data_IF_544608042440
#
_entry.id   IF_544608042440
#
_cell.length_a   1.000
_cell.length_b   1.000
_cell.length_c   1.000
_cell.angle_alpha   90.00
_cell.angle_beta   90.00
_cell.angle_gamma   90.00
#
_symmetry.space_group_name_H-M   'P 1'
#
loop_
_entity.id
_entity.type
_entity.pdbx_description
1 polymer ?
#
# COMPACT_ATOMS: atom_id res chain seq x y z
N UNK A 1 22.14 -4.53 -9.40
CA UNK A 1 22.74 -5.41 -11.01
C UNK A 1 21.70 -5.81 -11.73
N UNK A 2 22.20 -5.09 -12.96
CA UNK A 2 21.54 -4.76 -14.56
C UNK A 2 21.59 -5.88 -14.72
N UNK A 3 20.71 -6.57 -15.88
CA UNK A 3 20.95 -7.22 -16.60
C UNK A 3 21.85 -7.80 -17.15
N UNK A 4 22.72 -6.41 -17.61
CA UNK A 4 23.78 -6.91 -18.17
C UNK A 4 25.14 -7.13 -17.44
N UNK A 5 25.09 -6.49 -16.18
CA UNK A 5 26.11 -6.58 -14.97
C UNK A 5 25.97 -8.54 -14.83
N UNK A 6 24.95 -8.80 -14.61
CA UNK A 6 24.49 -10.26 -14.09
C UNK A 6 25.16 -10.84 -15.34
N UNK A 7 24.84 -10.38 -16.67
CA UNK A 7 25.44 -11.48 -17.69
C UNK A 7 26.50 -11.38 -17.99
N UNK A 8 27.60 -10.26 -17.41
CA UNK A 8 29.31 -10.27 -17.76
C UNK A 8 29.35 -11.08 -15.94
N UNK A 9 29.16 -11.24 -15.26
CA UNK A 9 29.58 -11.86 -14.39
C UNK A 9 29.46 -13.30 -14.29
N UNK A 10 28.21 -14.00 -15.13
CA UNK A 10 27.90 -15.10 -15.36
C UNK A 10 29.22 -15.68 -16.63
N UNK A 11 29.63 -14.70 -17.55
CA UNK A 11 30.55 -15.19 -18.37
C UNK A 11 31.86 -15.43 -18.12
N UNK A 12 32.18 -15.01 -16.61
CA UNK A 12 33.42 -15.27 -16.22
C UNK A 12 34.36 -13.97 -15.76
N UNK A 13 33.50 -12.55 -17.13
CA UNK A 13 34.74 -11.53 -17.25
C UNK A 13 35.32 -11.18 -15.53
N UNK A 14 36.65 -10.66 -15.84
CA UNK A 14 37.10 -10.65 -14.10
C UNK A 14 36.68 -9.07 -14.12
N UNK A 15 36.16 -8.57 -12.40
CA UNK A 15 35.32 -7.49 -12.22
C UNK A 15 35.42 -7.25 -10.57
N UNK A 16 35.38 -6.49 -10.33
CA UNK A 16 35.33 -5.89 -8.32
C UNK A 16 33.75 -6.04 -8.22
N UNK A 17 33.25 -7.35 -8.59
CA UNK A 17 31.85 -7.65 -8.16
C UNK A 17 31.71 -7.12 -6.77
N UNK A 18 32.60 -6.92 -5.70
CA UNK A 18 32.18 -7.05 -4.39
C UNK A 18 32.15 -5.34 -4.25
N UNK A 19 32.90 -4.05 -4.82
CA UNK A 19 32.74 -3.08 -5.11
C UNK A 19 31.34 -2.53 -5.49
N UNK A 20 30.97 -3.28 -6.90
CA UNK A 20 29.69 -3.33 -7.42
C UNK A 20 28.64 -3.17 -6.69
N UNK A 21 28.22 -4.00 -6.00
CA UNK A 21 27.53 -4.83 -5.01
C UNK A 21 26.92 -3.59 -3.99
N UNK A 22 27.93 -3.38 -3.28
CA UNK A 22 28.28 -2.02 -2.68
C UNK A 22 27.83 -0.82 -2.99
N UNK A 23 28.18 -0.44 -4.17
CA UNK A 23 27.63 0.95 -4.85
C UNK A 23 26.35 0.73 -4.92
N UNK A 24 25.51 -0.60 -5.77
CA UNK A 24 24.28 -0.68 -6.04
C UNK A 24 23.55 -0.83 -4.51
N UNK A 25 23.69 -1.48 -3.66
CA UNK A 25 23.39 -1.15 -2.11
C UNK A 25 23.15 -0.19 -1.97
N UNK A 26 24.28 0.81 -1.93
CA UNK A 26 24.07 1.98 -1.48
C UNK A 26 23.22 3.50 -2.06
N UNK A 27 22.86 3.34 -3.49
CA UNK A 27 21.78 4.01 -4.80
C UNK A 27 20.86 3.52 -4.07
N UNK A 28 20.43 2.15 -3.75
CA UNK A 28 19.27 1.21 -3.23
C UNK A 28 18.41 2.23 -2.16
N UNK A 29 19.96 2.44 -0.86
CA UNK A 29 19.21 3.07 0.57
C UNK A 29 19.16 4.93 0.28
N UNK A 30 19.72 5.39 -1.20
CA UNK A 30 19.55 6.96 -1.08
C UNK A 30 18.78 6.60 -2.07
N UNK A 31 17.63 6.43 -2.60
CA UNK A 31 16.51 5.94 -3.42
C UNK A 31 15.20 5.65 -2.88
N UNK A 32 15.32 4.53 -1.49
CA UNK A 32 14.56 4.59 -0.67
C UNK A 32 14.37 5.22 0.54
N UNK A 33 15.10 5.88 0.68
CA UNK A 33 15.11 7.68 1.54
C UNK A 33 14.66 8.45 0.97
N UNK A 34 14.24 8.75 -0.54
CA UNK A 34 14.05 9.39 -1.63
C UNK A 34 12.21 9.68 -1.69
N UNK A 35 11.40 10.04 -1.16
CA UNK A 35 9.53 10.03 -1.23
C UNK A 35 9.90 10.67 -2.34
N UNK A 36 9.02 9.54 -3.48
CA UNK A 36 8.75 9.75 -5.01
C UNK A 36 7.21 10.24 -4.76
N UNK A 37 6.65 11.47 -5.58
CA UNK A 37 5.63 11.89 -5.78
C UNK A 37 4.58 10.63 -6.59
N UNK A 38 3.82 10.57 -6.43
CA UNK A 38 3.04 9.79 -7.00
C UNK A 38 2.57 9.92 -8.49
N UNK A 39 2.15 10.85 -8.29
CA UNK A 39 2.18 11.57 -10.02
C UNK A 39 2.56 12.52 -9.97
N UNK A 40 4.12 11.92 -11.90
CA UNK A 40 4.80 13.08 -12.35
C UNK A 40 4.34 13.79 -13.65
N UNK A 41 3.87 14.86 -13.41
CA UNK A 41 3.48 15.49 -15.21
C UNK A 41 4.42 16.30 -15.33
N UNK A 42 5.01 16.06 -16.81
CA UNK A 42 5.64 16.23 -17.45
C UNK A 42 5.26 17.56 -18.71
N UNK A 43 5.88 18.71 -18.36
CA UNK A 43 5.61 19.92 -19.07
C UNK A 43 6.05 20.59 -19.27
N UNK A 44 6.60 20.64 -20.80
CA UNK A 44 7.58 21.81 -21.58
C UNK A 44 8.73 21.47 -20.71
N UNK A 45 9.36 20.07 -19.88
CA UNK A 45 10.99 20.41 -19.82
C UNK A 45 10.66 20.24 -18.18
N UNK A 46 10.27 21.10 -17.49
CA UNK A 46 10.13 20.91 -16.16
C UNK A 46 9.02 19.88 -15.82
N UNK A 47 9.49 19.20 -14.53
CA UNK A 47 8.59 18.15 -13.64
C UNK A 47 8.02 18.73 -12.51
N UNK A 48 7.05 18.58 -12.54
CA UNK A 48 6.56 19.10 -11.37
C UNK A 48 5.58 18.13 -10.52
N UNK A 49 6.27 17.60 -9.50
CA UNK A 49 5.93 17.32 -8.48
C UNK A 49 4.76 17.46 -7.58
N UNK A 50 3.54 16.77 -6.99
CA UNK A 50 2.55 17.20 -6.22
C UNK A 50 2.65 16.56 -4.88
N UNK A 51 3.97 17.48 -4.32
CA UNK A 51 3.99 17.22 -3.52
C UNK A 51 2.96 17.88 -1.93
N UNK A 52 2.15 17.07 -1.78
CA UNK A 52 0.90 16.90 -1.03
C UNK A 52 1.80 17.37 0.61
N UNK A 53 1.85 18.36 1.15
CA UNK A 53 2.18 18.45 2.22
C UNK A 53 0.93 17.60 3.61
N UNK A 54 1.47 17.60 4.40
CA UNK A 54 0.76 16.89 5.63
C UNK A 54 -0.26 17.97 6.37
N UNK A 55 -0.93 17.41 5.67
CA UNK A 55 -2.71 18.20 5.95
C UNK A 55 -2.92 17.38 6.88
N UNK A 56 -3.12 17.51 7.87
CA UNK A 56 -3.90 17.33 9.19
C UNK A 56 -5.64 17.06 8.52
N UNK A 57 -6.19 15.54 8.11
CA UNK A 57 -6.87 15.33 7.55
C UNK A 57 -8.22 15.40 9.03
N UNK A 58 -9.07 16.42 8.60
CA UNK A 58 -9.80 16.32 9.57
C UNK A 58 -11.24 16.06 9.28
N UNK A 59 -11.16 15.68 7.85
CA UNK A 59 -12.95 14.84 6.98
C UNK A 59 -12.55 13.13 7.11
N UNK A 60 -13.59 12.89 6.91
CA UNK A 60 -13.54 11.20 6.58
C UNK A 60 -12.73 10.95 5.06
N UNK A 61 -11.72 10.38 5.81
CA UNK A 61 -10.96 9.63 4.27
C UNK A 61 -11.47 9.04 3.01
N UNK A 62 -11.15 9.69 1.59
CA UNK A 62 -12.19 9.08 0.81
C UNK A 62 -10.94 8.05 -0.16
N UNK A 63 -11.32 7.09 -0.74
CA UNK A 63 -11.04 6.15 -1.82
C UNK A 63 -11.45 5.39 -2.76
N UNK A 64 -11.43 4.95 -3.76
CA UNK A 64 -11.42 4.23 -4.47
C UNK A 64 -12.47 2.83 -4.13
N UNK A 65 -14.05 2.82 -4.34
CA UNK A 65 -14.49 1.94 -4.17
C UNK A 65 -14.30 0.52 -4.58
N UNK A 66 -13.93 -0.62 -4.22
CA UNK A 66 -13.49 -1.84 -4.98
C UNK A 66 -14.48 -3.12 -4.71
N UNK A 67 -15.05 -3.48 -3.34
CA UNK A 67 -16.08 -4.29 -3.20
C UNK A 67 -17.30 -3.61 -2.41
N UNK A 68 -18.16 -3.31 -2.45
CA UNK A 68 -18.81 -2.91 -1.86
C UNK A 68 -19.64 -3.38 -0.57
N UNK A 69 -19.97 -2.56 0.87
CA UNK A 69 -20.40 -2.98 1.80
C UNK A 69 -20.36 -1.73 2.75
N UNK A 70 -20.25 -2.10 4.26
CA UNK A 70 -20.26 -1.12 5.19
C UNK A 70 -20.19 -1.96 6.36
N UNK A 71 -19.07 -1.46 6.86
CA UNK A 71 -18.62 -2.36 7.98
C UNK A 71 -17.99 -1.28 9.62
N UNK A 72 -18.29 -1.26 10.70
CA UNK A 72 -17.68 -0.97 11.57
C UNK A 72 -16.63 -1.70 12.48
N UNK A 73 -15.55 -1.34 12.58
CA UNK A 73 -14.26 -2.26 13.12
C UNK A 73 -13.01 -1.08 13.60
N UNK A 74 -11.93 -2.26 14.71
CA UNK A 74 -10.90 -1.64 14.93
C UNK A 74 -9.60 -2.37 14.11
N UNK A 75 -8.93 -1.24 13.29
CA UNK A 75 -8.31 -1.01 12.94
C UNK A 75 -6.69 -2.29 13.04
N UNK A 76 -6.30 -2.74 11.86
CA UNK A 76 -5.02 -3.61 11.79
C UNK A 76 -4.24 -3.46 10.63
N UNK A 77 -3.23 -2.61 11.22
CA UNK A 77 -2.39 -2.43 10.24
C UNK A 77 -1.53 -3.07 9.73
N UNK A 78 -1.15 -3.97 8.44
CA UNK A 78 -0.64 -4.70 8.17
C UNK A 78 0.46 -4.31 6.60
N UNK A 79 1.88 -4.13 7.74
CA UNK A 79 2.88 -3.69 6.56
C UNK A 79 3.95 -4.67 6.31
N UNK A 80 3.82 -5.76 6.98
CA UNK A 80 4.53 -6.56 6.41
C UNK A 80 4.07 -7.94 6.44
N UNK A 81 4.66 -9.09 5.97
CA UNK A 81 4.05 -10.25 6.15
C UNK A 81 3.97 -11.18 7.64
N UNK A 82 5.07 -10.44 8.69
CA UNK A 82 4.48 -10.78 10.07
C UNK A 82 3.55 -10.11 10.26
N UNK A 83 3.06 -9.31 10.05
CA UNK A 83 1.57 -8.61 10.85
C UNK A 83 0.33 -9.15 10.38
N UNK A 84 0.79 -10.19 9.36
CA UNK A 84 -0.65 -10.68 8.91
C UNK A 84 -0.95 -11.42 9.90
N UNK A 85 0.07 -12.12 10.89
CA UNK A 85 -0.18 -13.27 11.86
C UNK A 85 -1.21 -12.26 13.36
N UNK A 86 -1.36 -11.48 13.45
CA UNK A 86 -1.49 -10.50 14.29
C UNK A 86 -3.52 -10.09 14.01
N UNK A 87 -3.77 -10.75 12.63
CA UNK A 87 -5.39 -10.16 12.52
C UNK A 87 -5.84 -10.90 12.72
N UNK A 88 -7.25 -10.59 13.33
CA UNK A 88 -8.37 -11.23 13.75
C UNK A 88 -9.52 -11.22 13.18
N UNK A 89 -10.41 -12.28 13.40
CA UNK A 89 -11.88 -11.94 13.00
C UNK A 89 -12.55 -10.82 13.39
N UNK A 90 -12.53 -10.26 12.32
CA UNK A 90 -13.61 -8.33 12.57
C UNK A 90 -12.80 -7.34 12.74
N UNK A 91 -11.58 -7.49 12.15
CA UNK A 91 -10.30 -6.60 12.31
C UNK A 91 -10.35 -5.79 10.77
N UNK A 92 -10.86 -4.05 10.59
CA UNK A 92 -10.61 -3.63 9.08
C UNK A 92 -8.81 -3.58 8.87
N UNK A 93 -8.29 -4.60 8.03
CA UNK A 93 -6.91 -4.66 7.94
C UNK A 93 -6.74 -3.34 6.48
N UNK A 94 -5.67 -2.98 6.90
CA UNK A 94 -5.32 -1.35 6.92
C UNK A 94 -3.73 -1.76 5.72
N UNK A 95 -3.29 -1.66 4.11
CA UNK A 95 -2.58 -2.07 4.04
C UNK A 95 -2.05 -0.97 3.42
N UNK A 96 -0.12 -1.06 2.60
CA UNK A 96 0.21 -0.31 1.52
C UNK A 96 -0.42 -0.28 0.53
N UNK A 97 -0.59 -1.73 -0.14
CA UNK A 97 -1.48 -2.38 -1.75
C UNK A 97 -1.91 -3.82 -1.39
N UNK A 98 -2.84 -3.96 -2.17
CA UNK A 98 -3.32 -5.15 -2.51
C UNK A 98 -2.66 -6.42 -2.68
N UNK A 99 -2.21 -7.13 -2.12
CA UNK A 99 -1.21 -8.34 -2.27
C UNK A 99 -2.34 -9.61 -2.27
N UNK A 100 -1.93 -10.59 -3.46
CA UNK A 100 -2.40 -11.69 -3.40
C UNK A 100 -2.17 -12.62 -2.34
N UNK A 101 -0.85 -12.44 -1.80
CA UNK A 101 -0.40 -13.28 0.01
C UNK A 101 -1.32 -12.71 0.82
N UNK A 102 -2.35 -11.87 0.82
CA UNK A 102 -2.97 -11.59 1.79
C UNK A 102 -4.36 -12.14 1.51
N UNK A 103 -4.75 -12.81 0.54
CA UNK A 103 -6.02 -14.21 0.43
C UNK A 103 -6.28 -14.29 1.69
N UNK A 104 -5.33 -15.20 2.33
CA UNK A 104 -6.02 -15.79 4.07
C UNK A 104 -6.52 -15.08 4.33
N UNK A 105 -6.00 -13.62 4.69
CA UNK A 105 -6.66 -12.56 5.70
C UNK A 105 -8.43 -12.30 5.56
N UNK A 106 -8.43 -12.12 3.92
CA UNK A 106 -10.04 -11.79 3.74
C UNK A 106 -11.14 -12.72 4.03
N UNK A 107 -10.95 -14.03 4.54
CA UNK A 107 -11.76 -14.38 5.23
C UNK A 107 -11.88 -14.32 6.39
N UNK A 108 -10.70 -13.45 7.26
CA UNK A 108 -10.95 -13.27 8.48
C UNK A 108 -11.23 -11.55 9.22
N UNK A 109 -10.76 -10.73 8.13
CA UNK A 109 -11.69 -9.00 8.27
C UNK A 109 -12.46 -9.12 7.69
N UNK A 110 -12.91 -7.93 8.08
CA UNK A 110 -14.22 -7.46 8.49
C UNK A 110 -14.08 -6.21 7.52
N UNK A 111 -13.03 -5.94 6.96
CA UNK A 111 -13.08 -4.84 5.60
C UNK A 111 -11.72 -4.90 5.54
N UNK A 112 -11.51 -4.25 4.60
CA UNK A 112 -9.84 -4.15 4.00
C UNK A 112 -9.51 -2.29 3.36
N UNK A 113 -8.82 -1.48 3.25
CA UNK A 113 -8.14 -0.58 3.28
C UNK A 113 -6.71 -0.67 2.72
N UNK A 114 -6.58 0.05 1.28
CA UNK A 114 -5.21 0.01 0.89
C UNK A 114 -4.88 1.61 0.16
N UNK A 115 -3.15 1.76 0.46
CA UNK A 115 -3.24 3.19 -0.28
C UNK A 115 -3.38 2.73 -1.73
N UNK A 116 -3.06 2.00 -2.46
CA UNK A 116 -3.02 2.05 -3.75
C UNK A 116 -3.78 0.61 -3.80
N UNK A 117 -3.95 0.78 -5.15
CA UNK A 117 -4.79 -0.99 -5.77
C UNK A 117 -6.13 -0.03 -6.78
N UNK A 118 -6.06 -0.77 -7.88
CA UNK A 118 -7.24 -0.76 -9.32
C UNK A 118 -8.16 -1.71 -8.64
N UNK A 119 -9.06 -1.14 -9.54
CA UNK A 119 -10.46 -2.10 -9.31
C UNK A 119 -10.53 -3.31 -10.30
N UNK A 120 -9.25 -3.36 -11.04
CA UNK A 120 -8.79 -4.53 -11.70
C UNK A 120 -7.68 -4.97 -11.50
N UNK A 121 -7.29 -5.36 -10.28
CA UNK A 121 -5.96 -5.46 -9.49
C UNK A 121 -6.96 -7.25 -9.11
N UNK A 122 -5.38 -7.99 -9.32
CA UNK A 122 -6.09 -9.47 -8.84
C UNK A 122 -6.33 -9.53 -7.46
N UNK A 123 -5.94 -9.01 -6.56
CA UNK A 123 -6.74 -8.35 -5.55
C UNK A 123 -7.60 -7.83 -4.76
N UNK A 124 -8.34 -6.94 -6.14
CA UNK A 124 -9.54 -6.51 -6.16
C UNK A 124 -10.40 -7.51 -6.42
N UNK A 125 -9.99 -8.27 -7.42
CA UNK A 125 -11.33 -9.38 -8.12
C UNK A 125 -11.48 -10.08 -6.55
N UNK A 126 -10.24 -11.27 -5.55
CA UNK A 126 -10.33 -11.70 -4.79
C UNK A 126 -11.31 -10.91 -3.57
N UNK A 127 -10.92 -9.67 -3.30
CA UNK A 127 -11.94 -9.27 -2.40
C UNK A 127 -13.23 -9.18 -2.82
N UNK A 128 -13.48 -8.58 -4.06
CA UNK A 128 -15.31 -9.04 -4.56
C UNK A 128 -15.49 -10.47 -4.62
N UNK A 129 -14.73 -11.37 -4.65
CA UNK A 129 -15.46 -13.15 -4.54
C UNK A 129 -16.16 -13.09 -3.09
N UNK A 130 -14.71 -12.81 -1.70
CA UNK A 130 -15.11 -12.46 -0.83
C UNK A 130 -16.36 -12.25 -0.17
N UNK A 131 -17.01 -11.07 -0.62
CA UNK A 131 -17.67 -10.32 -0.23
C UNK A 131 -16.96 -9.08 0.78
N UNK A 132 -15.77 -8.92 0.44
CA UNK A 132 -15.33 -8.14 1.64
C UNK A 132 -15.16 -6.94 1.18
N UNK A 133 -16.07 -5.75 1.91
CA UNK A 133 -15.90 -3.92 2.04
C UNK A 133 -14.11 -3.66 1.71
N UNK A 134 -14.08 -3.17 0.50
CA UNK A 134 -12.88 -2.69 0.13
C UNK A 134 -12.36 -1.52 -0.31
N UNK A 135 -11.67 -0.73 -0.05
CA UNK A 135 -11.22 1.06 -0.60
C UNK A 135 -10.39 0.43 -0.62
N UNK A 136 -9.74 1.08 -1.87
CA UNK A 136 -8.35 1.51 -2.19
C UNK A 136 -8.27 2.77 -2.84
N UNK A 137 -7.02 3.33 -2.70
CA UNK A 137 -6.21 5.24 -3.38
C UNK A 137 -6.75 5.41 -2.61
N UNK A 138 -6.60 4.94 -0.93
CA UNK A 138 -6.96 6.03 0.20
C UNK A 138 -5.48 6.73 0.40
N UNK A 139 -5.26 7.65 0.47
CA UNK A 139 -3.55 8.03 0.22
C UNK A 139 -3.37 8.53 1.33
N UNK A 140 -1.96 8.24 2.07
CA UNK A 140 -1.24 8.33 3.49
C UNK A 140 -1.92 7.10 4.48
N UNK A 141 -3.08 6.51 4.26
CA UNK A 141 -3.74 5.60 5.33
C UNK A 141 -3.04 4.51 6.19
N UNK A 142 -2.12 4.74 5.10
CA UNK A 142 -0.80 3.61 6.68
C UNK A 142 -0.24 4.53 8.12
N UNK A 143 -0.05 5.42 7.11
CA UNK A 143 0.15 6.82 8.31
C UNK A 143 -1.05 7.57 9.34
N UNK A 144 -1.46 7.71 8.53
CA UNK A 144 -3.06 8.50 9.13
C UNK A 144 -3.87 7.60 9.70
N UNK A 145 -3.90 6.33 9.92
CA UNK A 145 -4.96 5.18 10.58
C UNK A 145 -3.67 4.37 11.70
N UNK A 146 -4.29 4.21 12.95
CA UNK A 146 -3.67 3.43 13.76
C UNK A 146 -3.85 2.34 14.41
N UNK A 147 -2.91 1.32 14.19
CA UNK A 147 -3.96 -0.21 14.91
C UNK A 147 -4.29 0.38 16.07
N UNK A 148 -5.47 -0.52 16.16
CA UNK A 148 -6.94 -0.53 17.32
C UNK A 148 -7.51 0.84 17.54
N UNK A 149 -7.60 1.56 16.42
CA UNK A 149 -8.23 2.47 16.25
C UNK A 149 -9.55 2.32 15.52
N UNK A 150 -10.49 2.41 16.00
CA UNK A 150 -11.98 1.97 15.26
C UNK A 150 -12.42 3.35 14.03
N UNK A 151 -12.90 2.56 13.40
CA UNK A 151 -13.42 3.31 12.05
C UNK A 151 -14.76 2.47 11.48
N UNK A 152 -15.55 3.69 10.81
CA UNK A 152 -17.11 3.16 9.83
C UNK A 152 -16.25 3.48 8.86
N UNK A 153 -16.54 1.67 7.73
CA UNK A 153 -15.74 1.93 6.71
C UNK A 153 -17.17 2.17 5.77
N UNK A 154 -17.54 3.05 4.69
CA UNK A 154 -18.76 2.47 3.74
C UNK A 154 -18.12 2.74 2.30
N UNK A 155 -17.92 1.43 2.09
CA UNK A 155 -17.10 0.70 1.01
C UNK A 155 -18.02 0.91 -0.41
N UNK A 156 -19.10 1.23 -0.44
CA UNK A 156 -20.27 1.89 -0.95
C UNK A 156 -19.95 2.90 -1.63
N UNK A 157 -19.80 4.18 -0.94
CA UNK A 157 -19.47 5.53 -1.33
C UNK A 157 -17.61 5.68 -1.30
N UNK A 158 -17.07 4.98 -1.12
CA UNK A 158 -15.31 5.19 -0.55
C UNK A 158 -15.22 5.59 0.41
N UNK A 159 -15.94 5.77 1.23
CA UNK A 159 -15.42 6.77 2.99
C UNK A 159 -15.31 6.11 4.40
N UNK A 160 -14.48 6.41 4.63
CA UNK A 160 -14.13 6.25 6.07
C UNK A 160 -14.02 7.21 7.12
N UNK A 161 -15.11 6.94 8.00
CA UNK A 161 -15.01 7.91 9.13
C UNK A 161 -14.33 7.36 10.70
N UNK A 162 -13.74 8.42 10.93
CA UNK A 162 -12.94 7.62 12.34
C UNK A 162 -14.17 7.57 13.72
N UNK A 163 -14.21 7.04 14.14
CA UNK A 163 -15.15 7.10 15.83
C UNK A 163 -14.19 7.17 16.64
N UNK A 164 -15.10 8.12 17.54
CA UNK A 164 -14.45 8.69 18.77
C UNK A 164 -14.39 7.51 19.67
N UNK A 165 -13.75 7.20 20.82
CA UNK A 165 -13.15 6.47 21.74
C UNK A 165 -14.18 7.03 23.12
#
# INVERSE_FOLDING_TARGET
LTIDEVKTAVSGAAGDWQKLVAARRRDREQNTAQSVSDTVIEHAGEVQSDRAGSHAYNGPLKGLPISVGYVVGPIRLVLSPNDMKQVKRGDIVVAPVLDPGMAPLMGLAAGLIVEMGGTLSHGAIIAREYGLPTIANVRDVTQLLKTGERVAVNATAGEITRLAM
#
